data_IF_182960105520
#
_entry.id   IF_182960105520
#
_cell.length_a   1.000
_cell.length_b   1.000
_cell.length_c   1.000
_cell.angle_alpha   90.00
_cell.angle_beta   90.00
_cell.angle_gamma   90.00
#
_symmetry.space_group_name_H-M   'P 1'
#
loop_
_entity.id
_entity.type
_entity.pdbx_description
1 polymer ?
#
# COMPACT_ATOMS: atom_id res chain seq x y z
N UNK A 1 23.30 25.15 -2.40
CA UNK A 1 21.71 24.48 -2.51
C UNK A 1 21.48 24.20 -0.74
N UNK A 2 20.70 24.72 -0.09
CA UNK A 2 19.87 24.04 1.49
C UNK A 2 19.68 22.63 0.46
N UNK A 3 19.80 21.40 1.36
CA UNK A 3 19.16 20.40 1.04
C UNK A 3 17.89 20.42 2.18
N UNK A 4 16.96 19.83 1.17
CA UNK A 4 15.43 19.36 1.75
C UNK A 4 15.09 17.95 1.53
N UNK A 5 14.19 17.09 2.10
CA UNK A 5 13.96 15.73 2.47
C UNK A 5 12.54 15.90 1.87
N UNK A 6 11.51 15.51 0.79
CA UNK A 6 10.44 15.67 0.47
C UNK A 6 9.62 14.23 0.49
N UNK A 7 9.04 14.11 1.39
CA UNK A 7 8.25 12.78 1.68
C UNK A 7 7.25 12.97 1.17
N UNK A 8 6.91 11.96 -0.10
CA UNK A 8 5.65 12.00 -0.52
C UNK A 8 5.09 11.39 0.28
N UNK A 9 3.40 11.19 0.34
CA UNK A 9 2.08 10.39 0.95
C UNK A 9 0.86 10.30 0.00
N UNK A 10 0.36 9.51 -0.53
CA UNK A 10 -0.60 8.68 -0.98
C UNK A 10 -0.47 9.37 -2.76
N UNK A 11 -1.39 8.26 -3.73
CA UNK A 11 -1.32 8.60 -4.78
C UNK A 11 -1.93 10.21 -5.14
N UNK A 12 -3.01 10.60 -4.66
CA UNK A 12 -3.62 11.67 -5.35
C UNK A 12 -2.51 12.58 -5.41
N UNK A 13 -1.27 12.82 -4.57
CA UNK A 13 -0.91 14.21 -4.76
C UNK A 13 0.05 13.85 -5.91
N UNK A 14 0.40 12.96 -6.16
CA UNK A 14 0.94 12.34 -7.69
C UNK A 14 -0.06 12.57 -9.01
N UNK A 15 -1.39 12.01 -8.60
CA UNK A 15 -2.34 11.89 -9.77
C UNK A 15 -2.36 13.56 -10.32
N UNK A 16 -2.75 14.44 -9.49
CA UNK A 16 -3.32 15.19 -9.54
C UNK A 16 -1.87 16.61 -10.17
N UNK A 17 -0.99 16.42 -10.20
CA UNK A 17 0.73 16.57 -10.38
C UNK A 17 0.99 17.60 -9.40
N UNK A 18 0.51 17.40 -7.87
CA UNK A 18 0.27 18.53 -6.91
C UNK A 18 2.19 18.52 -6.37
N UNK A 19 2.59 17.01 -6.23
CA UNK A 19 4.18 16.89 -5.82
C UNK A 19 4.69 17.30 -7.05
N UNK A 20 4.29 17.11 -7.90
CA UNK A 20 5.54 17.76 -9.52
C UNK A 20 5.52 19.34 -9.53
N UNK A 21 4.62 20.05 -8.96
CA UNK A 21 4.55 21.70 -8.45
C UNK A 21 5.41 21.74 -7.72
N UNK A 22 5.19 21.20 -6.43
CA UNK A 22 5.68 21.00 -5.04
C UNK A 22 7.74 20.84 -5.76
N UNK A 23 7.46 20.19 -6.19
CA UNK A 23 9.32 19.51 -6.31
C UNK A 23 9.76 21.08 -7.20
N UNK A 24 9.33 21.45 -8.15
CA UNK A 24 9.87 22.21 -8.83
C UNK A 24 9.42 23.92 -8.18
N UNK A 25 8.54 24.38 -7.51
CA UNK A 25 8.86 25.43 -6.58
C UNK A 25 9.92 25.33 -5.83
N UNK A 26 10.13 24.41 -5.38
CA UNK A 26 11.08 24.53 -4.15
C UNK A 26 12.68 24.30 -4.85
N UNK A 27 12.87 23.69 -5.85
CA UNK A 27 13.81 23.82 -6.46
C UNK A 27 14.56 25.16 -7.56
N UNK A 28 13.34 25.90 -7.89
CA UNK A 28 13.38 27.37 -8.74
C UNK A 28 13.29 28.51 -7.30
N UNK A 29 12.94 28.17 -6.05
CA UNK A 29 13.35 28.83 -4.51
C UNK A 29 15.00 28.16 -4.37
N UNK A 30 15.29 27.39 -5.29
CA UNK A 30 17.18 26.95 -4.59
C UNK A 30 17.34 26.53 -3.88
N UNK A 31 16.35 25.83 -3.46
CA UNK A 31 16.80 24.19 -2.51
C UNK A 31 16.86 22.95 -3.34
N UNK A 32 17.83 22.04 -2.71
CA UNK A 32 18.06 20.68 -3.75
C UNK A 32 17.58 19.72 -2.80
N UNK A 33 16.63 19.29 -3.51
CA UNK A 33 15.41 18.20 -3.14
C UNK A 33 15.85 17.08 -3.02
N UNK A 34 15.67 16.24 -1.86
CA UNK A 34 16.07 14.53 -2.12
C UNK A 34 14.51 14.14 -1.84
N UNK A 35 13.34 13.57 -2.90
CA UNK A 35 12.21 13.21 -3.26
C UNK A 35 12.33 11.67 -2.96
N UNK A 36 11.26 11.01 -1.67
CA UNK A 36 11.06 9.69 -1.56
C UNK A 36 9.57 9.53 -0.81
N UNK A 37 9.30 8.63 -1.44
CA UNK A 37 7.68 8.12 -1.34
C UNK A 37 7.41 6.98 -0.35
N UNK A 38 6.51 7.32 0.66
CA UNK A 38 6.18 5.99 1.23
C UNK A 38 4.47 5.19 0.81
N UNK A 39 4.36 3.92 0.57
CA UNK A 39 3.40 2.98 0.63
C UNK A 39 3.12 2.97 -0.83
N UNK A 40 2.63 1.46 -1.07
CA UNK A 40 2.29 1.12 -2.43
C UNK A 40 1.35 1.38 -3.27
N UNK A 41 0.38 2.30 -3.41
CA UNK A 41 -0.49 2.78 -3.96
C UNK A 41 -0.01 3.88 -4.52
N UNK A 42 0.74 4.60 -3.81
CA UNK A 42 1.54 6.22 -3.70
C UNK A 42 2.80 5.70 -5.07
N UNK A 43 3.75 4.37 -5.33
CA UNK A 43 4.62 3.63 -5.72
C UNK A 43 3.79 3.72 -7.48
N UNK A 44 2.63 3.47 -7.49
CA UNK A 44 2.08 3.11 -9.00
C UNK A 44 1.61 4.22 -9.04
N UNK A 45 1.09 5.15 -8.74
CA UNK A 45 1.09 6.53 -9.48
C UNK A 45 2.52 6.74 -9.67
N UNK A 46 3.34 7.03 -8.98
CA UNK A 46 4.58 7.82 -9.60
C UNK A 46 4.75 7.00 -10.95
N UNK A 47 4.84 5.34 -10.95
CA UNK A 47 5.10 4.81 -12.41
C UNK A 47 4.20 5.08 -13.53
N UNK A 48 3.05 5.33 -13.04
CA UNK A 48 2.08 6.26 -13.97
C UNK A 48 2.63 7.06 -14.51
N UNK A 49 2.82 8.28 -13.57
CA UNK A 49 3.41 9.93 -14.09
C UNK A 49 4.68 9.90 -14.41
N UNK A 50 5.52 8.58 -14.92
CA UNK A 50 6.50 8.57 -14.71
C UNK A 50 8.07 9.62 -14.12
N UNK A 51 7.49 9.84 -12.85
CA UNK A 51 8.21 10.01 -12.61
C UNK A 51 9.19 9.42 -10.90
N UNK A 52 9.64 8.26 -11.58
CA UNK A 52 10.49 7.51 -11.02
C UNK A 52 11.93 7.92 -10.67
N UNK A 53 12.29 8.54 -12.02
CA UNK A 53 13.95 9.15 -12.11
C UNK A 53 13.63 10.65 -11.01
N UNK A 54 12.68 11.12 -10.49
CA UNK A 54 12.82 12.17 -9.40
C UNK A 54 12.31 11.29 -7.84
N UNK A 55 11.17 10.69 -7.99
CA UNK A 55 11.04 10.28 -6.61
C UNK A 55 11.45 8.47 -6.69
N UNK A 56 12.30 8.82 -5.41
CA UNK A 56 12.92 7.78 -4.82
C UNK A 56 11.93 6.39 -4.71
N UNK A 57 11.36 5.40 -5.23
CA UNK A 57 10.33 4.63 -4.87
C UNK A 57 11.22 3.09 -4.71
N UNK A 58 12.31 3.04 -4.67
CA UNK A 58 13.22 1.74 -5.25
C UNK A 58 12.75 1.48 -3.42
N UNK A 59 12.84 1.92 -2.51
CA UNK A 59 12.74 0.86 -0.64
C UNK A 59 11.30 1.16 -0.67
N UNK A 60 10.76 -0.23 0.12
CA UNK A 60 9.57 -0.21 0.99
C UNK A 60 9.51 0.36 2.46
N UNK A 61 9.71 1.75 2.28
CA UNK A 61 9.71 2.34 3.40
C UNK A 61 8.76 2.75 4.05
N UNK A 62 7.94 2.57 5.11
CA UNK A 62 7.23 3.82 6.35
C UNK A 62 7.02 4.61 6.03
N UNK A 63 5.96 5.90 6.02
CA UNK A 63 6.65 6.92 6.48
C UNK A 63 7.56 7.74 7.13
N UNK A 64 7.49 6.90 8.52
CA UNK A 64 8.39 7.02 9.50
C UNK A 64 9.51 6.76 9.45
N UNK A 65 9.64 5.65 8.91
CA UNK A 65 11.07 5.44 8.30
C UNK A 65 12.11 6.07 6.68
N UNK A 66 11.10 6.38 6.16
CA UNK A 66 11.30 7.98 5.36
C UNK A 66 11.84 9.01 5.97
N UNK A 67 11.68 9.44 6.94
CA UNK A 67 12.47 10.49 7.64
C UNK A 67 14.03 9.88 8.52
N UNK A 68 13.96 8.62 8.78
CA UNK A 68 15.26 8.01 9.31
C UNK A 68 16.09 8.16 8.24
N UNK A 69 16.00 7.85 6.83
CA UNK A 69 16.43 7.95 5.84
C UNK A 69 16.94 9.44 5.59
N UNK A 70 16.28 10.42 5.22
CA UNK A 70 16.48 11.59 5.32
C UNK A 70 17.84 12.15 6.05
N UNK A 71 17.50 11.43 7.61
CA UNK A 71 18.55 12.56 8.89
C UNK A 71 19.88 11.42 8.38
N UNK A 72 19.72 10.66 8.18
CA UNK A 72 20.97 9.65 8.13
C UNK A 72 21.65 10.17 6.74
N UNK A 73 21.32 10.63 6.31
CA UNK A 73 21.63 11.54 4.93
C UNK A 73 22.66 12.76 4.93
N UNK A 74 22.48 13.80 6.35
CA UNK A 74 22.23 14.95 6.76
C UNK A 74 21.20 16.02 5.91
N UNK A 75 20.26 14.85 5.75
CA UNK A 75 18.97 16.19 5.61
C UNK A 75 18.22 16.38 6.72
N UNK A 76 18.01 17.52 7.23
CA UNK A 76 17.53 17.67 8.44
C UNK A 76 16.14 18.72 8.44
N UNK A 77 15.64 19.52 7.02
CA UNK A 77 14.39 19.81 7.08
C UNK A 77 13.78 18.65 6.00
N UNK A 78 12.52 18.45 6.45
CA UNK A 78 11.70 17.70 6.04
C UNK A 78 10.48 18.41 5.60
N UNK A 79 9.56 17.87 4.46
CA UNK A 79 8.33 18.48 4.11
C UNK A 79 7.82 17.39 3.54
N UNK A 80 6.76 16.76 4.51
CA UNK A 80 5.62 15.92 3.87
C UNK A 80 4.79 16.85 3.11
N UNK A 81 4.84 16.37 1.44
CA UNK A 81 3.95 16.51 0.70
C UNK A 81 2.54 15.48 0.61
N UNK A 82 1.44 15.81 0.67
CA UNK A 82 0.50 15.29 0.90
C UNK A 82 -0.65 15.29 0.49
N UNK A 83 -2.15 14.74 0.13
CA UNK A 83 -3.58 15.15 -0.30
C UNK A 83 -4.33 14.11 0.41
N UNK A 84 -4.85 14.77 1.55
CA UNK A 84 -5.68 14.48 2.25
C UNK A 84 -7.45 13.99 1.73
N UNK A 85 -7.75 13.15 2.91
CA UNK A 85 -9.83 13.50 1.99
C UNK A 85 -10.40 14.77 2.81
N UNK A 86 -9.51 15.23 3.46
CA UNK A 86 -10.21 16.06 4.31
C UNK A 86 -8.57 16.66 5.58
N UNK A 87 -8.80 17.95 5.67
CA UNK A 87 -7.84 18.81 6.75
C UNK A 87 -7.69 17.88 7.91
N UNK A 88 -8.37 16.97 8.79
CA UNK A 88 -8.77 16.57 9.92
C UNK A 88 -8.07 15.16 9.49
N UNK A 89 -7.78 14.51 8.59
CA UNK A 89 -7.29 13.38 8.01
C UNK A 89 -6.05 13.60 7.51
N UNK A 90 -5.64 14.85 7.05
CA UNK A 90 -3.99 15.57 6.58
C UNK A 90 -3.22 16.10 7.99
N UNK A 91 -3.96 16.23 8.90
CA UNK A 91 -3.40 16.36 10.33
C UNK A 91 -3.45 15.36 10.95
N UNK A 92 -3.92 14.42 11.21
CA UNK A 92 -4.05 13.10 11.48
C UNK A 92 -2.97 12.04 11.17
N UNK A 93 -2.39 11.94 9.79
CA UNK A 93 -1.30 11.65 9.06
C UNK A 93 -0.09 11.69 9.51
N UNK A 94 0.02 13.42 9.38
CA UNK A 94 1.26 13.65 9.95
C UNK A 94 1.83 13.20 11.77
N UNK A 95 0.90 13.14 12.20
CA UNK A 95 0.93 13.51 13.67
C UNK A 95 1.06 11.41 14.09
N UNK A 96 0.53 10.48 12.96
CA UNK A 96 0.71 9.46 13.27
C UNK A 96 2.31 9.20 12.55
N UNK A 97 2.77 9.92 11.86
CA UNK A 97 4.23 9.54 11.21
C UNK A 97 5.27 10.26 12.16
N UNK A 98 4.81 11.41 12.97
CA UNK A 98 5.95 11.84 13.68
C UNK A 98 5.54 10.96 15.32
N UNK A 99 4.82 10.22 15.42
CA UNK A 99 4.43 9.26 16.84
C UNK A 99 5.26 8.14 16.65
N UNK A 100 5.00 7.66 15.10
CA UNK A 100 5.92 6.32 15.37
C UNK A 100 7.32 6.63 15.01
N UNK A 101 7.76 8.22 14.64
CA UNK A 101 9.22 8.29 14.07
C UNK A 101 9.92 8.50 16.17
N UNK A 102 9.13 8.81 16.80
CA UNK A 102 9.59 9.39 17.82
C UNK A 102 9.49 8.07 18.66
N UNK A 103 8.49 7.58 18.74
CA UNK A 103 8.25 6.10 19.48
C UNK A 103 9.60 5.09 18.99
N UNK A 104 10.03 4.97 18.26
CA UNK A 104 10.99 4.11 17.78
C UNK A 104 12.57 4.66 18.22
N UNK A 105 12.48 6.05 18.50
CA UNK A 105 13.89 6.13 18.49
C UNK A 105 14.12 6.27 20.08
N UNK A 106 12.62 5.94 21.02
CA UNK A 106 12.55 6.24 22.63
C UNK A 106 13.63 7.19 23.04
N UNK A 107 12.99 8.67 22.48
CA UNK A 107 13.23 9.88 22.64
C UNK A 107 11.84 10.68 23.79
N UNK A 108 11.79 10.65 24.73
CA UNK A 108 11.21 11.61 25.91
C UNK A 108 10.60 12.73 25.28
N UNK A 109 9.26 12.81 25.67
CA UNK A 109 8.51 14.23 25.69
C UNK A 109 8.74 15.12 26.78
N UNK A 110 8.64 16.58 26.78
CA UNK A 110 8.48 17.14 25.42
C UNK A 110 9.43 17.67 24.90
N UNK A 111 9.36 17.84 23.62
CA UNK A 111 10.48 17.74 22.25
C UNK A 111 11.26 19.07 21.74
N UNK A 112 10.75 19.65 22.11
CA UNK A 112 10.94 21.32 21.79
C UNK A 112 12.49 21.71 21.77
N UNK A 113 13.48 21.03 22.82
CA UNK A 113 14.83 21.47 22.61
C UNK A 113 15.57 20.41 22.54
N UNK A 114 15.24 19.05 21.95
CA UNK A 114 15.73 17.48 21.69
C UNK A 114 15.85 17.26 20.12
N UNK A 115 14.60 17.48 19.06
CA UNK A 115 14.81 17.65 17.81
C UNK A 115 15.84 18.55 17.22
N UNK A 116 16.66 17.54 16.06
CA UNK A 116 17.43 17.98 15.74
C UNK A 116 17.06 18.24 14.33
N UNK A 117 15.82 18.60 14.04
CA UNK A 117 15.16 18.66 12.44
C UNK A 117 14.20 19.69 12.66
N UNK A 118 13.80 19.71 11.56
CA UNK A 118 12.78 20.72 11.00
C UNK A 118 11.28 19.62 10.08
N UNK A 119 10.62 20.05 10.50
CA UNK A 119 9.25 18.80 9.85
C UNK A 119 8.17 20.35 9.59
N UNK A 120 7.69 20.13 8.39
CA UNK A 120 6.65 20.88 7.36
C UNK A 120 5.96 19.71 7.10
N UNK A 121 4.29 20.20 6.41
CA UNK A 121 3.64 19.46 6.08
C UNK A 121 2.68 20.50 4.62
N UNK A 122 2.81 20.28 3.61
CA UNK A 122 2.16 20.91 2.43
C UNK A 122 1.04 19.65 2.67
N UNK A 123 -0.34 20.17 2.68
CA UNK A 123 -1.38 19.75 2.72
C UNK A 123 -2.32 19.99 1.59
N UNK A 124 -2.06 19.35 0.80
CA UNK A 124 -2.85 19.84 -0.92
C UNK A 124 -4.43 20.31 -0.95
N UNK A 125 -5.05 19.60 -0.36
CA UNK A 125 -6.87 18.98 -0.29
C UNK A 125 -7.13 19.95 0.24
N UNK A 126 -6.68 20.20 1.42
CA UNK A 126 -7.45 21.92 2.03
C UNK A 126 -6.69 23.35 1.91
N UNK A 127 -5.45 23.28 1.17
CA UNK A 127 -4.43 24.37 0.70
C UNK A 127 -4.03 25.11 1.75
N UNK A 128 -3.22 24.07 2.60
CA UNK A 128 -2.72 24.48 3.91
C UNK A 128 -1.33 24.14 3.86
N UNK A 129 -0.61 24.91 4.96
CA UNK A 129 0.87 24.75 5.47
C UNK A 129 1.18 24.07 6.80
N UNK A 130 1.21 23.44 7.11
CA UNK A 130 1.54 22.98 8.53
C UNK A 130 2.86 23.30 9.35
N UNK A 131 3.14 24.28 10.40
CA UNK A 131 4.38 24.06 10.44
C UNK A 131 4.36 23.01 11.94
N UNK A 132 4.99 21.80 12.02
CA UNK A 132 5.12 20.83 13.33
C UNK A 132 6.05 21.43 14.01
N UNK A 133 7.55 21.50 13.64
CA UNK A 133 8.45 21.93 13.87
C UNK A 133 9.40 22.64 13.81
N UNK A 134 10.30 23.77 13.62
CA UNK A 134 11.45 24.14 12.97
C UNK A 134 12.43 24.39 14.11
N UNK A 135 13.55 23.45 13.58
CA UNK A 135 14.93 23.99 14.57
C UNK A 135 15.28 25.35 14.77
N UNK A 136 15.89 25.40 15.84
CA UNK A 136 16.50 26.78 15.89
C UNK A 136 17.65 26.45 14.67
N UNK A 137 17.86 28.17 13.85
CA UNK A 137 18.39 28.43 12.89
C UNK A 137 17.93 28.06 10.94
N UNK A 138 16.68 27.20 11.10
CA UNK A 138 15.98 27.79 10.26
C UNK A 138 15.07 28.42 9.81
N UNK A 139 14.82 29.60 10.45
CA UNK A 139 13.72 30.20 10.38
C UNK A 139 13.84 31.12 8.89
N UNK A 140 14.99 30.69 8.01
CA UNK A 140 15.25 31.79 6.83
C UNK A 140 14.97 30.63 5.68
N UNK A 141 15.11 28.81 6.21
CA UNK A 141 14.88 28.16 5.09
C UNK A 141 13.14 28.03 5.06
N UNK A 142 12.45 28.41 6.68
CA UNK A 142 10.84 28.32 7.07
C UNK A 142 10.28 29.39 5.99
N UNK A 143 10.82 30.59 6.42
CA UNK A 143 9.71 31.97 5.54
C UNK A 143 10.26 31.56 4.38
N UNK A 144 11.28 31.14 3.87
CA UNK A 144 11.54 31.09 1.92
C UNK A 144 10.42 30.20 1.65
N UNK A 145 10.05 28.83 2.17
CA UNK A 145 9.38 28.05 1.93
C UNK A 145 7.59 28.45 1.73
N UNK A 146 7.66 29.36 3.02
CA UNK A 146 6.43 30.38 3.09
C UNK A 146 6.20 30.96 1.83
N UNK A 147 7.25 31.94 1.78
CA UNK A 147 7.47 32.78 0.49
C UNK A 147 6.53 32.40 -0.72
N UNK A 148 7.11 31.46 -1.28
CA UNK A 148 6.65 30.29 -2.68
C UNK A 148 5.73 29.85 -2.27
N UNK A 149 5.29 29.13 -1.38
CA UNK A 149 4.05 28.84 -1.30
C UNK A 149 2.82 29.36 -0.42
N UNK A 150 2.82 30.60 -0.67
CA UNK A 150 2.44 32.08 -0.54
C UNK A 150 0.86 31.99 -0.43
N UNK A 151 0.31 31.04 -0.86
CA UNK A 151 -1.30 31.08 -1.80
C UNK A 151 -1.90 29.64 -0.39
N UNK A 152 -0.90 28.97 0.42
CA UNK A 152 -1.37 28.40 1.32
C UNK A 152 -1.58 28.79 2.26
N UNK A 153 -2.49 28.36 3.26
CA UNK A 153 -2.71 29.07 4.62
C UNK A 153 -2.29 28.85 5.55
N UNK A 154 -0.97 28.98 6.54
CA UNK A 154 -0.52 28.88 7.51
C UNK A 154 -1.16 28.72 8.58
N UNK A 155 -0.57 27.30 9.16
CA UNK A 155 -1.22 26.69 9.99
C UNK A 155 -0.46 26.25 11.50
N UNK A 156 -0.73 26.43 12.76
CA UNK A 156 0.38 25.74 13.92
C UNK A 156 -0.57 25.00 14.28
N UNK A 157 -0.13 23.87 14.69
CA UNK A 157 -1.03 23.00 15.83
C UNK A 157 -1.00 23.29 16.84
N UNK A 158 -2.35 22.95 17.58
CA UNK A 158 -2.64 23.59 19.05
C UNK A 158 -1.53 22.55 19.82
N UNK A 159 -0.85 23.18 20.51
CA UNK A 159 0.80 23.08 21.54
C UNK A 159 -0.21 22.15 22.09
N UNK A 160 -1.20 21.57 22.50
CA UNK A 160 -1.25 20.58 22.91
C UNK A 160 -1.97 19.05 22.34
N UNK A 161 -1.79 19.12 21.32
CA UNK A 161 -2.08 17.72 20.48
C UNK A 161 -1.12 17.01 20.03
N UNK A 162 0.61 17.58 20.38
CA UNK A 162 1.17 15.98 20.51
C UNK A 162 1.08 15.47 21.94
N UNK A 163 0.04 15.03 22.15
CA UNK A 163 0.26 14.34 23.34
C UNK A 163 0.18 12.90 22.62
N UNK A 164 1.34 12.51 22.53
CA UNK A 164 1.48 11.05 21.93
C UNK A 164 1.05 9.73 23.53
N UNK A 165 -0.46 10.36 23.68
CA UNK A 165 -0.91 9.10 24.34
C UNK A 165 -0.63 7.44 23.51
N UNK A 166 -0.91 6.59 24.56
CA UNK A 166 -1.25 5.47 24.23
C UNK A 166 -2.21 5.23 22.61
N UNK A 167 -2.07 4.79 21.51
CA UNK A 167 -3.12 4.36 21.34
C UNK A 167 -4.27 4.04 21.75
N UNK A 168 -4.02 3.22 22.20
CA UNK A 168 -5.38 2.39 23.03
C UNK A 168 -5.59 2.35 24.09
N UNK A 169 -7.10 2.93 24.75
CA UNK A 169 -7.08 2.66 25.81
C UNK A 169 -7.06 1.12 26.49
N UNK A 170 -7.09 0.81 27.82
CA UNK A 170 -7.00 -0.28 28.44
C UNK A 170 -8.07 -0.52 29.57
N UNK A 171 -9.19 -1.40 29.74
CA UNK A 171 -10.13 -1.14 30.44
C UNK A 171 -9.81 -2.96 30.63
N UNK A 172 -9.52 -3.33 32.10
CA UNK A 172 -9.38 -4.66 32.38
C UNK A 172 -8.71 -5.53 31.24
N UNK A 173 -9.33 -6.62 30.64
CA UNK A 173 -9.29 -7.34 29.48
C UNK A 173 -9.32 -6.74 28.43
N UNK A 174 -9.82 -5.87 28.23
CA UNK A 174 -10.10 -4.82 26.67
C UNK A 174 -9.25 -4.01 26.46
N UNK A 175 -9.07 -3.87 24.94
CA UNK A 175 -7.82 -2.77 24.41
C UNK A 175 -9.47 -2.44 23.35
N UNK A 176 -9.05 -0.81 23.09
CA UNK A 176 -10.03 0.11 22.58
C UNK A 176 -8.87 1.17 21.40
N UNK A 177 -9.13 0.73 20.64
CA UNK A 177 -8.17 1.53 19.48
C UNK A 177 -9.13 2.39 18.80
N UNK A 178 -8.90 3.75 19.19
CA UNK A 178 -10.19 4.85 18.27
C UNK A 178 -9.37 5.07 17.00
N UNK A 179 -10.02 5.12 15.95
CA UNK A 179 -9.82 5.61 14.72
C UNK A 179 -10.41 6.89 14.38
N UNK A 180 -9.73 7.83 13.91
CA UNK A 180 -10.26 9.14 13.56
C UNK A 180 -10.58 9.80 12.34
N UNK A 181 -11.20 10.23 11.77
CA UNK A 181 -11.29 11.01 10.17
C UNK A 181 -11.66 10.01 9.40
N UNK A 182 -12.48 8.96 9.97
CA UNK A 182 -13.30 8.05 8.44
C UNK A 182 -14.50 8.36 8.65
N UNK A 183 -14.63 7.58 7.19
CA UNK A 183 -16.22 8.31 7.03
C UNK A 183 -16.79 6.89 6.34
N UNK A 184 -18.14 7.31 6.29
CA UNK A 184 -19.18 5.92 6.44
C UNK A 184 -19.25 5.56 4.92
N UNK A 185 -19.41 3.83 4.90
CA UNK A 185 -18.88 3.31 3.83
C UNK A 185 -17.04 3.55 3.46
N UNK A 186 -16.09 3.82 3.96
CA UNK A 186 -15.06 3.12 4.22
C UNK A 186 -14.54 1.75 5.16
N UNK A 187 -14.01 1.12 3.82
CA UNK A 187 -13.50 -0.08 4.80
C UNK A 187 -12.20 -0.01 5.78
N UNK A 188 -12.56 -1.00 6.92
CA UNK A 188 -11.55 -0.94 8.24
C UNK A 188 -10.76 -2.28 7.16
N UNK A 189 -9.56 -1.74 6.85
CA UNK A 189 -9.00 -2.81 7.00
C UNK A 189 -7.13 -2.87 8.11
N UNK A 190 -7.05 -4.18 8.53
CA UNK A 190 -5.79 -4.39 9.44
C UNK A 190 -5.45 -5.27 9.20
N UNK A 191 -3.49 -4.73 8.88
CA UNK A 191 -2.50 -5.91 8.32
C UNK A 191 -3.29 -6.24 7.09
N UNK A 192 -3.84 -5.56 6.14
CA UNK A 192 -4.15 -5.98 5.13
C UNK A 192 -5.46 -6.70 4.77
N UNK A 193 -5.84 -7.52 6.07
CA UNK A 193 -7.62 -7.87 6.18
C UNK A 193 -8.77 -6.64 5.97
N UNK A 194 -9.34 -7.03 5.63
CA UNK A 194 -10.69 -5.80 5.59
C UNK A 194 -11.76 -6.86 6.67
N UNK A 195 -11.31 -5.96 7.79
CA UNK A 195 -12.35 -6.55 9.25
C UNK A 195 -13.59 -5.86 9.07
N UNK A 196 -14.04 -5.02 8.67
CA UNK A 196 -15.28 -4.48 8.35
C UNK A 196 -15.52 -3.06 7.54
N UNK A 197 -16.52 -2.13 7.70
CA UNK A 197 -16.62 -1.45 7.01
C UNK A 197 -17.58 -0.17 8.12
N UNK A 198 -17.10 0.91 7.84
CA UNK A 198 -17.71 2.29 8.94
C UNK A 198 -19.18 2.26 8.33
N UNK A 199 -19.97 2.59 9.37
CA UNK A 199 -21.31 2.31 9.30
C UNK A 199 -21.75 3.88 8.90
N UNK A 200 -22.74 4.14 8.52
CA UNK A 200 -23.80 5.28 8.08
C UNK A 200 -24.19 6.39 9.61
N UNK A 201 -24.01 5.49 10.60
CA UNK A 201 -24.68 5.56 12.06
C UNK A 201 -23.74 6.29 13.21
N UNK A 202 -22.08 6.39 12.47
CA UNK A 202 -21.33 6.74 12.65
C UNK A 202 -21.19 8.40 13.28
N UNK A 203 -20.99 8.90 14.14
CA UNK A 203 -20.43 9.81 14.90
C UNK A 203 -19.31 10.21 15.16
N UNK A 204 -19.08 11.60 15.41
CA UNK A 204 -18.00 12.03 15.03
C UNK A 204 -16.61 12.01 14.15
N UNK A 205 -16.98 11.60 13.04
CA UNK A 205 -16.02 10.15 11.77
C UNK A 205 -15.11 9.55 12.84
N UNK A 206 -15.87 8.69 13.67
CA UNK A 206 -14.72 7.83 14.85
C UNK A 206 -14.82 6.36 14.63
N UNK A 207 -14.35 5.63 14.31
CA UNK A 207 -15.02 4.00 15.26
C UNK A 207 -13.88 3.76 16.16
N UNK A 208 -14.35 2.77 16.96
CA UNK A 208 -13.31 2.01 17.98
C UNK A 208 -13.47 0.46 17.63
N UNK A 209 -12.20 0.00 17.47
CA UNK A 209 -11.49 -1.28 17.42
C UNK A 209 -11.70 -2.12 19.02
N UNK A 210 -12.38 -2.80 19.38
CA UNK A 210 -12.58 -3.54 20.64
C UNK A 210 -11.82 -4.87 20.57
N UNK A 211 -10.43 -5.16 21.17
CA UNK A 211 -10.03 -6.63 21.23
C UNK A 211 -9.84 -6.88 22.76
N UNK A 212 -9.84 -8.37 22.81
CA UNK A 212 -9.61 -9.01 23.83
C UNK A 212 -8.64 -9.98 23.75
N UNK A 213 -7.63 -10.80 24.72
CA UNK A 213 -6.96 -11.90 24.54
C UNK A 213 -6.18 -11.77 23.02
N UNK A 214 -6.36 -10.60 22.27
CA UNK A 214 -5.53 -10.73 20.97
C UNK A 214 -6.69 -10.68 19.61
N UNK A 215 -7.62 -10.87 20.10
CA UNK A 215 -9.15 -11.24 19.33
C UNK A 215 -10.26 -10.16 19.06
N UNK A 216 -10.45 -9.58 17.61
CA UNK A 216 -11.09 -8.58 17.16
C UNK A 216 -12.62 -8.86 17.59
N UNK A 217 -13.34 -8.14 18.83
CA UNK A 217 -14.85 -8.27 19.38
C UNK A 217 -15.74 -7.52 18.80
N UNK A 218 -15.76 -6.08 18.66
CA UNK A 218 -16.40 -5.28 18.02
C UNK A 218 -15.49 -4.00 17.11
N UNK A 219 -16.48 -3.70 16.42
CA UNK A 219 -16.55 -1.80 15.69
C UNK A 219 -17.44 -1.31 15.69
N UNK A 220 -17.30 -0.71 17.40
CA UNK A 220 -18.47 0.14 17.56
C UNK A 220 -18.04 1.76 16.89
N UNK A 221 -19.17 2.15 15.97
CA UNK A 221 -19.36 2.89 14.83
C UNK A 221 -19.13 1.94 14.35
N UNK A 222 -19.47 1.05 13.41
CA UNK A 222 -19.09 -0.16 12.05
C UNK A 222 -19.82 -1.31 11.97
N UNK A 223 -19.51 -1.67 11.37
CA UNK A 223 -20.10 -2.88 11.06
C UNK A 223 -19.00 -4.42 10.76
N UNK A 224 -18.63 -5.17 11.46
CA UNK A 224 -17.49 -6.30 11.59
C UNK A 224 -18.28 -7.38 9.94
N UNK A 225 -17.21 -7.25 9.33
CA UNK A 225 -16.71 -9.11 8.34
C UNK A 225 -16.51 -10.04 9.36
N UNK A 226 -16.89 -10.88 9.56
CA UNK A 226 -16.78 -12.11 10.56
C UNK A 226 -16.19 -12.71 9.92
N UNK A 227 -15.84 -13.23 8.62
CA UNK A 227 -15.43 -14.17 8.11
C UNK A 227 -14.20 -14.04 7.66
N UNK A 228 -14.10 -12.71 7.72
CA UNK A 228 -12.21 -12.42 7.27
C UNK A 228 -11.26 -12.24 8.83
N UNK A 229 -12.28 -12.26 9.93
CA UNK A 229 -11.36 -12.56 11.36
C UNK A 229 -10.50 -13.71 11.43
N UNK A 230 -10.95 -14.60 10.38
CA UNK A 230 -10.47 -15.76 10.72
C UNK A 230 -9.08 -15.59 9.77
N UNK A 231 -8.70 -15.27 9.16
CA UNK A 231 -7.60 -14.88 8.62
C UNK A 231 -6.69 -14.08 9.30
N UNK A 232 -6.73 -13.25 10.87
CA UNK A 232 -6.13 -12.64 11.61
C UNK A 232 -5.21 -13.54 12.56
N UNK A 233 -3.68 -12.71 13.04
CA UNK A 233 -3.14 -13.74 13.66
C UNK A 233 -3.76 -12.73 15.27
N UNK A 234 -3.38 -13.34 16.31
CA UNK A 234 -3.20 -12.60 17.33
C UNK A 234 -3.23 -10.99 17.69
N UNK A 235 -3.64 -10.39 17.39
CA UNK A 235 -3.82 -8.88 17.44
C UNK A 235 -2.92 -7.75 18.30
N UNK A 236 -1.99 -6.95 18.06
CA UNK A 236 -1.80 -5.98 19.64
C UNK A 236 -2.34 -4.60 18.43
N UNK A 237 -3.47 -4.59 19.40
CA UNK A 237 -3.99 -3.20 18.55
C UNK A 237 -3.30 -1.76 19.19
N UNK A 238 -2.18 -1.83 19.58
CA UNK A 238 -1.37 -0.94 19.91
C UNK A 238 -0.48 -0.32 18.60
N UNK A 239 -0.05 -2.18 18.25
CA UNK A 239 0.62 -1.58 17.14
C UNK A 239 0.62 -1.94 15.93
N UNK A 240 -0.66 -3.07 15.58
CA UNK A 240 -1.22 -3.27 13.77
C UNK A 240 -1.08 -1.81 13.26
N UNK A 241 -0.84 -2.33 11.86
CA UNK A 241 -1.51 -1.34 10.68
C UNK A 241 -2.65 -1.03 10.37
N UNK A 242 -3.49 -0.25 10.67
CA UNK A 242 -4.79 -0.11 10.56
C UNK A 242 -5.08 1.14 9.62
N UNK A 243 -6.01 0.82 8.36
CA UNK A 243 -6.41 2.00 7.26
C UNK A 243 -7.51 1.97 7.29
N UNK A 244 -8.15 3.16 7.02
CA UNK A 244 -9.64 3.22 6.21
C UNK A 244 -9.54 3.72 5.13
N UNK A 245 -10.15 3.02 3.97
CA UNK A 245 -10.38 3.57 2.89
C UNK A 245 -11.58 3.20 2.33
N UNK A 246 -12.16 3.94 1.33
CA UNK A 246 -13.34 3.43 0.33
C UNK A 246 -12.44 2.37 -0.63
N UNK A 247 -12.20 3.26 -1.71
CA UNK A 247 -11.12 2.15 -2.41
C UNK A 247 -9.59 2.56 -2.11
N UNK A 248 -8.09 2.02 -2.65
CA UNK A 248 -7.03 2.49 -2.60
C UNK A 248 -5.98 3.59 -3.01
N UNK A 249 -6.81 4.14 -3.69
CA UNK A 249 -6.96 5.04 -4.79
C UNK A 249 -8.01 6.02 -5.48
N UNK A 250 -8.16 7.22 -5.01
CA UNK A 250 -9.48 7.93 -5.46
C UNK A 250 -9.36 8.72 -6.82
N UNK A 251 -8.04 8.94 -7.32
CA UNK A 251 -7.26 9.74 -8.39
C UNK A 251 -7.43 8.87 -9.41
N UNK A 252 -7.66 9.30 -10.62
CA UNK A 252 -7.29 8.64 -12.08
C UNK A 252 -5.73 9.47 -12.33
N UNK A 253 -4.97 8.60 -12.38
CA UNK A 253 -3.68 9.07 -13.39
C UNK A 253 -3.93 10.02 -14.59
N UNK A 254 -3.63 11.41 -14.45
CA UNK A 254 -3.92 12.68 -15.57
C UNK A 254 -3.18 12.04 -16.90
N UNK A 255 -1.72 11.85 -16.68
CA UNK A 255 -0.70 10.95 -17.73
C UNK A 255 -0.24 9.74 -17.44
N UNK A 256 -0.93 8.84 -17.89
CA UNK A 256 -0.21 7.10 -18.05
C UNK A 256 0.73 6.99 -19.05
N UNK A 257 1.82 6.80 -18.79
CA UNK A 257 2.98 6.38 -19.34
C UNK A 257 2.79 5.32 -20.36
N UNK A 258 3.28 5.20 -21.47
CA UNK A 258 3.09 4.08 -22.11
C UNK A 258 4.32 2.82 -21.66
N UNK A 259 3.50 1.52 -22.11
CA UNK A 259 4.07 0.53 -21.80
C UNK A 259 5.99 0.12 -21.24
N UNK A 260 6.56 1.31 -22.70
CA UNK A 260 7.60 0.97 -23.00
C UNK A 260 8.98 1.60 -21.88
N UNK A 261 8.31 2.58 -21.17
CA UNK A 261 8.94 3.17 -20.07
C UNK A 261 8.86 2.91 -18.27
N UNK A 262 8.25 1.78 -18.23
CA UNK A 262 7.76 1.19 -17.17
C UNK A 262 8.59 0.44 -16.58
N UNK A 263 8.82 0.32 -15.44
CA UNK A 263 9.70 -0.76 -14.22
C UNK A 263 9.69 -1.97 -15.25
N UNK A 264 10.43 -2.73 -16.04
CA UNK A 264 10.61 -4.02 -15.97
C UNK A 264 12.00 -4.35 -15.07
N UNK A 265 11.31 -5.14 -14.18
CA UNK A 265 12.32 -5.72 -13.50
C UNK A 265 13.43 -6.16 -14.39
N UNK A 266 15.12 -6.14 -14.31
CA UNK A 266 15.82 -6.55 -15.43
C UNK A 266 15.74 -7.64 -14.66
N UNK A 267 15.66 -8.58 -15.57
CA UNK A 267 15.71 -10.41 -15.15
C UNK A 267 16.97 -10.77 -16.06
N UNK A 268 17.54 -9.90 -17.16
CA UNK A 268 18.96 -10.41 -17.97
C UNK A 268 19.84 -11.03 -16.92
N UNK A 269 20.43 -12.27 -17.36
CA UNK A 269 21.13 -13.25 -16.87
C UNK A 269 20.97 -13.83 -14.99
N UNK A 270 19.68 -12.74 -14.79
CA UNK A 270 18.98 -13.95 -13.40
C UNK A 270 18.14 -14.94 -13.33
N UNK A 271 18.17 -15.80 -12.13
CA UNK A 271 17.57 -16.50 -12.11
C UNK A 271 16.06 -16.40 -11.65
N UNK A 272 15.06 -17.19 -13.26
CA UNK A 272 14.06 -16.50 -12.53
C UNK A 272 12.99 -17.66 -11.41
N UNK A 273 12.27 -16.71 -11.06
CA UNK A 273 11.52 -17.01 -9.80
C UNK A 273 10.46 -16.76 -10.01
N UNK A 274 9.21 -17.75 -9.31
CA UNK A 274 7.63 -17.60 -9.30
C UNK A 274 7.57 -17.10 -7.77
N UNK A 275 6.61 -16.00 -7.65
CA UNK A 275 6.29 -15.80 -6.13
C UNK A 275 5.00 -15.95 -5.52
N UNK A 276 4.69 -16.28 -4.56
CA UNK A 276 3.16 -16.59 -3.82
C UNK A 276 3.25 -15.63 -2.96
N UNK A 277 1.87 -15.14 -2.82
CA UNK A 277 1.19 -13.76 -2.70
C UNK A 277 -0.05 -14.07 -1.96
N UNK A 278 -0.51 -14.05 -0.62
CA UNK A 278 -1.90 -14.05 0.27
C UNK A 278 -1.63 -12.36 0.94
N UNK A 279 -0.71 -11.38 0.39
CA UNK A 279 -1.27 -9.95 0.90
C UNK A 279 -0.56 -9.35 -0.32
N UNK A 280 -0.69 -7.84 -0.73
CA UNK A 280 0.15 -7.05 -1.60
C UNK A 280 0.89 -6.71 -0.72
N UNK A 281 1.30 -6.45 0.59
CA UNK A 281 2.21 -5.81 1.53
C UNK A 281 4.01 -5.74 1.10
N UNK A 282 3.92 -6.97 1.27
CA UNK A 282 5.18 -7.53 0.41
C UNK A 282 5.69 -7.98 -1.08
N UNK A 283 4.43 -7.40 -1.92
CA UNK A 283 4.63 -7.73 -3.37
C UNK A 283 5.57 -6.63 -3.96
N UNK A 284 5.22 -5.31 -3.71
CA UNK A 284 6.75 -4.49 -4.44
C UNK A 284 7.86 -4.97 -3.97
N UNK A 285 8.23 -5.10 -2.67
CA UNK A 285 9.31 -5.26 -1.81
C UNK A 285 10.13 -6.77 -2.69
N UNK A 286 9.23 -7.57 -3.07
CA UNK A 286 9.62 -9.01 -3.69
C UNK A 286 10.06 -8.99 -5.09
N UNK A 287 8.76 -8.03 -5.36
CA UNK A 287 9.36 -8.22 -7.29
C UNK A 287 10.09 -7.14 -7.92
N UNK A 288 10.83 -5.66 -7.00
CA UNK A 288 11.53 -5.01 -7.03
C UNK A 288 12.99 -5.87 -6.63
N UNK A 289 12.88 -6.38 -5.93
CA UNK A 289 14.67 -7.23 -5.50
C UNK A 289 15.05 -5.51 -5.22
N UNK A 290 14.60 -4.29 -4.59
CA UNK A 290 15.61 -3.44 -4.54
C UNK A 290 16.03 -3.57 -3.09
N UNK A 291 17.40 -3.59 -3.20
CA UNK A 291 18.10 -3.61 -1.81
C UNK A 291 17.50 -3.77 -0.33
N UNK A 292 17.08 -4.47 -0.06
CA UNK A 292 16.07 -5.01 0.82
C UNK A 292 17.20 -5.35 2.61
N UNK A 293 17.03 -5.27 3.55
CA UNK A 293 17.83 -6.08 4.54
C UNK A 293 16.88 -7.24 4.80
N UNK A 294 16.55 -7.85 3.77
CA UNK A 294 15.84 -9.48 3.04
C UNK A 294 16.89 -10.55 2.88
N UNK A 295 16.91 -11.55 3.51
CA UNK A 295 17.46 -12.64 2.74
C UNK A 295 17.03 -13.21 1.37
N UNK A 296 16.74 -12.09 0.51
CA UNK A 296 16.77 -12.24 -0.78
C UNK A 296 17.86 -12.31 -1.36
N UNK A 297 17.98 -13.47 -2.37
CA UNK A 297 18.99 -13.50 -3.75
C UNK A 297 18.37 -12.40 -4.81
N UNK A 298 20.33 -11.69 -4.84
CA UNK A 298 20.24 -10.50 -5.56
C UNK A 298 19.92 -11.02 -7.17
N UNK A 299 20.45 -12.36 -7.25
CA UNK A 299 20.62 -13.00 -8.72
C UNK A 299 19.68 -13.65 -8.74
N UNK A 300 18.14 -13.26 -8.33
CA UNK A 300 16.89 -13.40 -9.10
C UNK A 300 15.98 -12.81 -9.31
N UNK A 301 15.16 -12.71 -10.32
CA UNK A 301 14.17 -11.72 -10.92
C UNK A 301 12.71 -12.92 -10.65
N UNK A 302 11.75 -11.70 -10.22
CA UNK A 302 10.82 -12.27 -10.10
C UNK A 302 9.64 -12.04 -11.62
N UNK A 303 9.35 -13.49 -12.14
CA UNK A 303 9.16 -13.32 -13.48
C UNK A 303 6.91 -13.66 -13.36
N UNK A 304 6.37 -14.40 -12.38
CA UNK A 304 5.17 -14.74 -12.33
C UNK A 304 5.06 -14.53 -10.74
N UNK A 305 3.99 -14.09 -10.65
CA UNK A 305 2.95 -13.86 -9.22
C UNK A 305 1.79 -15.04 -9.05
N UNK A 306 1.31 -15.74 -8.06
CA UNK A 306 0.81 -16.69 -7.70
C UNK A 306 -0.06 -15.59 -7.10
N UNK A 307 -1.36 -15.66 -6.71
CA UNK A 307 -2.23 -14.85 -5.61
C UNK A 307 -3.32 -14.99 -5.46
N UNK A 308 -3.59 -14.72 -4.07
CA UNK A 308 -4.36 -15.64 -3.39
C UNK A 308 -5.67 -14.70 -2.71
N UNK A 309 -6.73 -14.96 -3.12
CA UNK A 309 -7.87 -14.06 -2.84
C UNK A 309 -8.22 -12.88 -3.93
N UNK A 310 -9.24 -12.33 -3.66
CA UNK A 310 -9.89 -11.55 -4.43
C UNK A 310 -9.34 -10.01 -4.75
N UNK A 311 -8.82 -9.74 -3.77
CA UNK A 311 -8.84 -7.90 -3.50
C UNK A 311 -7.48 -8.41 -3.89
N UNK A 312 -6.64 -9.16 -3.30
CA UNK A 312 -5.27 -8.93 -3.59
C UNK A 312 -4.95 -9.66 -4.70
N UNK A 313 -5.67 -10.39 -5.68
CA UNK A 313 -5.28 -10.37 -6.81
C UNK A 313 -5.86 -9.57 -7.74
N UNK A 314 -6.38 -8.68 -7.39
CA UNK A 314 -7.07 -6.83 -8.38
C UNK A 314 -5.67 -5.91 -7.78
N UNK A 315 -5.48 -6.05 -6.60
CA UNK A 315 -4.37 -5.00 -5.86
C UNK A 315 -2.70 -5.36 -6.92
N UNK A 316 -2.43 -6.48 -6.83
CA UNK A 316 -1.40 -6.97 -7.72
C UNK A 316 -1.61 -7.23 -9.18
N UNK A 317 -2.91 -7.68 -9.46
CA UNK A 317 -2.94 -7.44 -10.73
C UNK A 317 -2.97 -5.57 -11.13
N UNK A 318 -3.60 -5.31 -10.61
CA UNK A 318 -2.87 -3.58 -11.02
C UNK A 318 -1.94 -3.06 -11.19
N UNK A 319 -1.07 -3.43 -10.15
CA UNK A 319 0.53 -3.20 -9.89
C UNK A 319 1.52 -3.67 -11.01
N UNK A 320 1.19 -5.18 -11.30
CA UNK A 320 2.20 -6.66 -11.57
C UNK A 320 1.78 -5.90 -13.36
N UNK A 321 0.64 -5.23 -13.84
CA UNK A 321 0.32 -4.98 -15.08
C UNK A 321 1.53 -3.81 -16.00
N UNK A 322 1.99 -2.90 -14.57
CA UNK A 322 2.75 -1.61 -14.78
C UNK A 322 4.05 -2.33 -14.88
N UNK A 323 4.83 -3.43 -14.23
CA UNK A 323 5.80 -4.40 -14.37
C UNK A 323 6.08 -5.20 -15.03
N UNK A 324 5.41 -5.66 -16.18
CA UNK A 324 4.89 -6.50 -17.14
C UNK A 324 4.89 -8.40 -16.62
N UNK A 325 4.83 -7.97 -15.45
CA UNK A 325 5.09 -9.70 -14.69
C UNK A 325 3.68 -10.36 -14.80
N UNK A 326 3.46 -12.00 -14.93
CA UNK A 326 2.54 -12.67 -15.34
C UNK A 326 2.03 -12.91 -13.75
N UNK A 327 0.72 -12.88 -13.74
CA UNK A 327 0.17 -13.71 -12.88
C UNK A 327 -1.02 -14.91 -12.60
N UNK A 328 -0.99 -15.52 -11.73
CA UNK A 328 -2.22 -16.24 -11.84
C UNK A 328 -2.81 -16.31 -10.39
N UNK A 329 -3.87 -15.73 -10.61
CA UNK A 329 -4.79 -15.71 -9.15
C UNK A 329 -6.25 -16.26 -9.26
N UNK A 330 -6.26 -16.53 -7.83
CA UNK A 330 -7.15 -17.71 -7.29
C UNK A 330 -7.82 -16.90 -6.34
N UNK A 331 -9.55 -17.20 -6.88
CA UNK A 331 -10.40 -16.29 -6.47
C UNK A 331 -11.56 -17.00 -5.99
N UNK A 332 -12.18 -16.16 -5.22
CA UNK A 332 -13.62 -17.18 -4.81
C UNK A 332 -14.92 -16.57 -4.94
N UNK A 333 -14.35 -15.10 -5.20
CA UNK A 333 -15.70 -14.47 -5.69
C UNK A 333 -16.19 -13.48 -4.54
N UNK A 334 -15.65 -12.78 -3.26
CA UNK A 334 -15.79 -12.30 -2.31
C UNK A 334 -15.54 -10.95 -1.92
N UNK A 335 -15.11 -10.47 -3.14
CA UNK A 335 -14.36 -9.30 -2.94
C UNK A 335 -14.92 -8.21 -2.56
N UNK A 336 -13.76 -6.86 -1.43
CA UNK A 336 -14.40 -5.95 -0.75
C UNK A 336 -14.53 -5.15 -1.60
N UNK A 337 -13.87 -4.92 -2.58
CA UNK A 337 -13.97 -4.14 -3.57
C UNK A 337 -13.01 -2.62 -3.02
N UNK A 338 -11.91 -2.79 -3.06
CA UNK A 338 -10.64 -1.88 -2.49
C UNK A 338 -10.38 -1.12 -3.62
N UNK A 339 -10.99 -2.08 -4.66
CA UNK A 339 -10.20 -1.46 -6.18
C UNK A 339 -11.71 -0.79 -6.96
N UNK A 340 -11.70 0.63 -7.30
CA UNK A 340 -12.84 1.01 -7.90
C UNK A 340 -12.86 0.05 -9.67
N UNK A 341 -13.92 -0.36 -9.71
CA UNK A 341 -13.96 -1.68 -10.76
C UNK A 341 -14.04 -2.86 -10.49
N UNK A 342 -13.93 -2.69 -9.43
CA UNK A 342 -13.98 -4.58 -8.68
C UNK A 342 -14.68 -4.44 -7.59
N UNK A 343 -15.88 -4.77 -7.95
CA UNK A 343 -17.19 -4.71 -6.85
C UNK A 343 -17.80 -6.11 -6.27
N UNK A 344 -17.83 -6.77 -7.04
CA UNK A 344 -18.37 -8.37 -7.12
C UNK A 344 -17.38 -9.47 -6.81
N UNK A 345 -16.25 -8.81 -7.36
CA UNK A 345 -15.22 -10.17 -7.51
C UNK A 345 -15.63 -11.15 -8.95
N UNK A 346 -16.79 -10.31 -9.88
CA UNK A 346 -16.95 -11.50 -11.00
C UNK A 346 -15.57 -11.17 -11.86
N UNK A 347 -15.62 -12.56 -12.62
CA UNK A 347 -14.34 -12.50 -13.67
C UNK A 347 -14.58 -11.49 -14.76
N UNK A 348 -15.36 -10.96 -14.74
CA UNK A 348 -15.49 -10.13 -16.19
C UNK A 348 -14.27 -8.60 -15.22
N UNK A 349 -14.59 -8.34 -14.22
CA UNK A 349 -14.50 -7.01 -13.69
C UNK A 349 -12.95 -7.16 -13.81
N UNK A 350 -12.06 -7.96 -13.44
CA UNK A 350 -10.91 -8.57 -13.75
C UNK A 350 -10.11 -8.22 -15.17
N UNK A 351 -10.70 -8.36 -16.23
CA UNK A 351 -10.14 -8.28 -16.90
C UNK A 351 -9.64 -6.53 -17.57
N UNK A 352 -9.78 -5.78 -17.18
CA UNK A 352 -8.95 -4.52 -17.15
C UNK A 352 -7.85 -4.38 -16.00
N UNK A 353 -7.75 -5.52 -15.07
CA UNK A 353 -6.48 -5.22 -14.06
C UNK A 353 -5.32 -6.25 -14.14
N UNK A 354 -5.84 -7.15 -15.16
CA UNK A 354 -4.73 -8.32 -15.76
C UNK A 354 -3.56 -8.24 -16.48
N UNK A 355 -2.23 -8.19 -15.98
CA UNK A 355 -1.25 -8.15 -16.82
C UNK A 355 -1.41 -9.03 -18.26
N UNK A 356 -0.80 -8.76 -19.09
CA UNK A 356 -0.72 -9.41 -20.15
C UNK A 356 -0.52 -10.84 -19.90
N UNK A 357 -1.26 -12.28 -20.40
CA UNK A 357 -0.69 -13.61 -20.30
C UNK A 357 -0.91 -13.69 -18.54
N UNK A 358 -1.49 -13.20 -18.37
CA UNK A 358 -2.02 -13.65 -17.01
C UNK A 358 -3.80 -14.27 -16.96
N UNK A 359 -3.58 -15.07 -15.76
CA UNK A 359 -5.02 -15.84 -15.69
C UNK A 359 -5.19 -15.83 -14.16
N UNK A 360 -6.95 -16.26 -14.61
CA UNK A 360 -7.61 -16.35 -12.92
C UNK A 360 -8.48 -17.57 -13.26
N UNK A 361 -8.33 -18.36 -11.67
CA UNK A 361 -9.18 -19.23 -11.64
C UNK A 361 -10.25 -18.94 -10.64
N UNK A 362 -11.38 -19.03 -10.68
CA UNK A 362 -12.54 -18.84 -9.72
C UNK A 362 -12.82 -20.25 -9.29
N UNK A 363 -12.47 -20.11 -7.99
CA UNK A 363 -13.06 -21.27 -6.76
C UNK A 363 -14.58 -21.19 -6.62
N UNK A 364 -14.68 -22.09 -5.96
CA UNK A 364 -15.73 -22.12 -5.23
C UNK A 364 -15.55 -21.43 -3.80
N UNK A 365 -16.56 -20.21 -3.44
CA UNK A 365 -17.29 -19.72 -2.27
C UNK A 365 -16.26 -20.12 -0.93
N UNK A 366 -14.96 -19.57 -0.49
CA UNK A 366 -14.25 -19.74 1.01
C UNK A 366 -13.27 -20.91 0.12
N UNK A 367 -12.95 -21.29 -0.82
CA UNK A 367 -11.88 -22.13 -1.21
C UNK A 367 -10.42 -21.69 -1.96
N UNK A 368 -10.61 -20.34 -2.20
CA UNK A 368 -9.45 -19.79 -2.42
C UNK A 368 -8.05 -19.97 -1.33
N UNK A 369 -8.50 -19.70 -0.19
CA UNK A 369 -7.08 -19.87 0.94
C UNK A 369 -6.88 -21.62 1.22
N UNK A 370 -8.06 -22.33 0.88
CA UNK A 370 -7.28 -23.49 1.08
C UNK A 370 -6.45 -24.14 0.01
N UNK A 371 -7.09 -23.65 -1.63
CA UNK A 371 -6.14 -24.16 -2.64
C UNK A 371 -5.07 -23.17 -2.89
N UNK A 372 -4.70 -22.33 -1.87
CA UNK A 372 -3.24 -21.24 -1.65
C UNK A 372 -2.70 -22.23 -0.73
N UNK A 373 -2.77 -22.59 0.29
CA UNK A 373 -2.15 -23.79 1.15
C UNK A 373 -1.99 -24.60 0.31
N UNK A 374 -2.62 -25.43 -0.41
CA UNK A 374 -2.16 -26.45 -1.23
C UNK A 374 -1.41 -26.53 -1.99
N UNK A 375 -1.50 -25.14 -2.89
CA UNK A 375 -0.46 -24.85 -3.63
C UNK A 375 0.96 -24.43 -2.99
N UNK A 376 0.81 -23.53 -1.99
CA UNK A 376 1.96 -23.56 -1.22
C UNK A 376 2.86 -25.07 -0.83
N UNK A 377 1.97 -26.10 -0.33
CA UNK A 377 2.36 -27.02 0.36
C UNK A 377 3.60 -27.89 -0.86
N UNK A 378 2.29 -28.35 -1.93
CA UNK A 378 2.83 -28.98 -2.92
C UNK A 378 3.32 -28.48 -4.38
N UNK A 379 3.08 -27.06 -4.22
CA UNK A 379 3.67 -26.93 -5.75
C UNK A 379 5.02 -25.38 -5.24
N UNK A 380 4.83 -24.95 -4.09
CA UNK A 380 6.07 -24.58 -3.59
C UNK A 380 6.76 -25.02 -2.31
N UNK A 381 6.61 -26.55 -1.80
CA UNK A 381 7.24 -26.96 -1.22
C UNK A 381 7.14 -25.82 0.30
N UNK A 382 5.77 -25.65 0.90
CA UNK A 382 6.13 -24.84 1.82
C UNK A 382 6.39 -23.59 2.22
N UNK A 383 7.30 -23.24 0.78
CA UNK A 383 8.17 -21.66 0.61
C UNK A 383 7.24 -20.63 0.00
N UNK A 384 7.64 -19.78 -0.14
CA UNK A 384 6.91 -18.31 -1.27
C UNK A 384 7.81 -18.16 -2.60
N UNK A 385 8.24 -18.66 -2.76
CA UNK A 385 9.27 -18.76 -3.81
C UNK A 385 9.63 -19.92 -4.44
N UNK A 386 9.40 -20.05 -5.85
CA UNK A 386 9.87 -21.36 -6.63
C UNK A 386 11.37 -20.84 -7.94
N UNK A 387 12.22 -21.44 -7.68
CA UNK A 387 12.82 -21.38 -8.74
C UNK A 387 11.56 -22.13 -10.26
N UNK A 388 12.35 -21.31 -11.28
CA UNK A 388 12.19 -21.52 -12.79
C UNK A 388 13.33 -21.90 -13.64
N UNK A 389 13.43 -23.05 -14.25
CA UNK A 389 14.47 -23.73 -14.85
C UNK A 389 14.65 -23.55 -16.15
N UNK A 390 13.24 -23.56 -16.69
CA UNK A 390 13.15 -23.43 -18.13
C UNK A 390 12.48 -22.24 -18.78
N UNK A 391 12.14 -22.10 -19.76
CA UNK A 391 11.84 -20.75 -21.04
C UNK A 391 10.44 -20.76 -19.76
N UNK A 392 10.15 -19.68 -20.09
CA UNK A 392 9.09 -18.96 -19.31
C UNK A 392 7.21 -18.89 -19.83
N UNK A 393 7.40 -19.55 -20.99
CA UNK A 393 6.12 -19.75 -21.47
C UNK A 393 5.84 -21.61 -20.98
N UNK A 394 6.82 -22.29 -20.83
CA UNK A 394 6.79 -23.63 -20.41
C UNK A 394 6.26 -23.49 -18.81
N UNK A 395 7.30 -22.70 -18.28
CA UNK A 395 6.86 -22.90 -17.02
C UNK A 395 5.74 -22.54 -15.97
N UNK A 396 5.04 -20.99 -17.04
CA UNK A 396 3.48 -20.89 -16.91
C UNK A 396 2.47 -21.53 -17.12
N UNK A 397 2.75 -22.56 -18.10
CA UNK A 397 1.57 -23.33 -18.49
C UNK A 397 1.84 -24.52 -17.25
N UNK A 398 2.81 -25.15 -17.24
CA UNK A 398 3.27 -26.08 -16.21
C UNK A 398 2.29 -25.48 -14.91
N UNK A 399 3.16 -24.42 -14.25
CA UNK A 399 2.04 -23.74 -13.20
C UNK A 399 0.94 -24.12 -13.12
N UNK A 400 0.13 -23.14 -14.20
CA UNK A 400 -1.12 -23.15 -14.45
C UNK A 400 -1.59 -24.70 -14.43
N UNK A 401 -0.89 -25.59 -15.04
CA UNK A 401 -1.48 -27.17 -15.07
C UNK A 401 -1.80 -27.71 -13.94
N UNK A 402 -0.27 -27.12 -12.95
CA UNK A 402 -0.85 -28.06 -11.22
C UNK A 402 -1.63 -27.37 -10.82
N UNK A 403 -2.22 -25.86 -10.68
CA UNK A 403 -2.67 -25.39 -9.90
C UNK A 403 -4.20 -25.60 -10.01
N UNK A 404 -4.67 -25.66 -11.89
CA UNK A 404 -5.23 -26.54 -12.21
C UNK A 404 -6.17 -27.50 -11.49
N UNK A 405 -5.12 -28.54 -11.92
CA UNK A 405 -5.07 -30.04 -10.86
C UNK A 405 -5.18 -29.95 -9.41
N UNK A 406 -4.73 -28.81 -8.71
CA UNK A 406 -5.32 -28.89 -7.42
C UNK A 406 -6.53 -28.58 -7.12
N UNK A 407 -7.03 -27.65 -7.95
CA UNK A 407 -8.69 -26.86 -8.07
C UNK A 407 -9.36 -27.58 -8.59
N UNK A 408 -9.79 -28.74 -9.18
CA UNK A 408 -10.14 -29.19 -10.22
C UNK A 408 -11.17 -29.16 -9.71
N UNK A 409 -11.97 -29.65 -8.36
CA UNK A 409 -13.18 -30.37 -8.29
C UNK A 409 -13.99 -28.52 -7.76
N UNK A 410 -13.80 -27.54 -7.34
CA UNK A 410 -14.11 -26.52 -7.05
C UNK A 410 -13.74 -25.48 -8.21
N UNK A 411 -13.22 -25.96 -9.10
CA UNK A 411 -13.55 -24.31 -10.69
C UNK A 411 -15.00 -24.39 -10.94
N UNK A 412 -15.31 -23.16 -11.19
CA UNK A 412 -16.33 -22.42 -11.36
C UNK A 412 -15.69 -21.87 -12.91
N UNK A 413 -14.76 -21.14 -12.68
CA UNK A 413 -14.40 -20.47 -14.05
C UNK A 413 -13.27 -19.71 -13.92
N UNK A 414 -12.74 -19.68 -15.57
CA UNK A 414 -11.00 -18.84 -16.14
C UNK A 414 -11.61 -17.65 -16.69
N UNK A 415 -10.48 -17.14 -16.30
CA UNK A 415 -10.32 -15.86 -17.10
C UNK A 415 -9.12 -15.68 -17.61
N UNK A 416 -8.52 -15.50 -18.76
CA UNK A 416 -7.55 -15.67 -19.80
C UNK A 416 -7.55 -14.21 -20.68
N UNK A 417 -6.15 -13.83 -19.92
CA UNK A 417 -5.73 -12.24 -20.55
C UNK A 417 -5.07 -12.28 -21.97
N UNK A 418 -4.61 -13.48 -22.27
CA UNK A 418 -4.60 -13.63 -23.65
C UNK A 418 -5.21 -13.49 -24.99
N UNK A 419 -6.88 -14.17 -24.35
CA UNK A 419 -7.63 -14.11 -25.36
C UNK A 419 -9.11 -13.38 -25.45
N UNK A 420 -8.67 -12.72 -23.77
CA UNK A 420 -10.32 -12.16 -23.45
C UNK A 420 -11.65 -12.90 -23.26
N UNK A 421 -11.24 -14.31 -23.24
CA UNK A 421 -12.44 -14.98 -23.46
C UNK A 421 -12.85 -15.81 -21.83
N UNK A 422 -14.07 -15.23 -21.60
CA UNK A 422 -14.14 -16.04 -20.03
C UNK A 422 -14.62 -17.56 -20.46
N UNK A 423 -14.31 -18.26 -19.93
CA UNK A 423 -14.98 -19.66 -19.72
C UNK A 423 -15.62 -20.11 -18.63
N UNK A 424 -16.92 -20.22 -18.56
CA UNK A 424 -17.49 -20.56 -17.40
C UNK A 424 -17.59 -21.87 -17.61
N UNK A 425 -17.43 -22.65 -16.17
CA UNK A 425 -18.04 -24.21 -16.02
C UNK A 425 -19.60 -24.36 -16.04
N UNK A 426 -20.14 -24.91 -17.37
CA UNK A 426 -21.19 -25.86 -17.44
C UNK A 426 -20.47 -27.22 -17.89
N UNK A 427 -19.88 -27.93 -17.36
CA UNK A 427 -19.35 -29.19 -17.82
C UNK A 427 -18.34 -29.26 -19.35
N UNK A 428 -17.42 -28.92 -19.02
CA UNK A 428 -15.87 -29.33 -19.93
C UNK A 428 -14.84 -27.93 -19.73
N UNK A 429 -14.18 -27.69 -18.72
CA UNK A 429 -12.70 -27.34 -19.18
C UNK A 429 -12.21 -28.81 -19.27
N UNK A 430 -11.85 -28.61 -20.71
CA UNK A 430 -10.96 -29.71 -21.09
C UNK A 430 -9.73 -29.50 -20.76
N UNK A 431 -9.00 -30.49 -20.58
CA UNK A 431 -7.01 -30.69 -19.52
C UNK A 431 -6.59 -30.15 -21.24
N UNK A 432 -6.83 -29.24 -22.21
CA UNK A 432 -5.76 -29.42 -23.52
C UNK A 432 -6.06 -27.85 -22.89
N UNK A 433 -5.32 -27.32 -22.19
CA UNK A 433 -4.46 -25.61 -21.73
C UNK A 433 -2.69 -25.91 -21.55
#
# INVERSE_FOLDING_TARGET
MTPLGLLIHGPEVIDDGEAEEAIETLKEAGFAVEVALAGISGKTAVIDAGMQHIIDISKDRRPSETIDYFLNRGIDFIVLINHAKTEDSGIALAQGILRNFLLKRGLPLPLKETLTFSFLQLEYSSRIIIRWFVKHGDDEIYGKIIGVFNELIEKVPAKQKLEFESRCRKERDFVYRELKCVQPGEKIVVDGVVVGTVSDETKNNSVTLVAKEGNLLRIVGGVMIKHNLEKLPPLDLEKEMIKTARVIRRTEPGRRVERAEMLYPDTTGKKKIACLFYTVETLFPAVVRADTDTDTDPDTGVVVAVTIGDDTTAIAGDILKRLGIRMIGITDGDADGLITGIETGSLNEYAKFLPHKSFIIRVTAGKDDLIGEMVKQVIFNGRYELELHEDLETEFAELKRRILALAKDDILGVLDSSNTKIQINTDNITTEF
#
